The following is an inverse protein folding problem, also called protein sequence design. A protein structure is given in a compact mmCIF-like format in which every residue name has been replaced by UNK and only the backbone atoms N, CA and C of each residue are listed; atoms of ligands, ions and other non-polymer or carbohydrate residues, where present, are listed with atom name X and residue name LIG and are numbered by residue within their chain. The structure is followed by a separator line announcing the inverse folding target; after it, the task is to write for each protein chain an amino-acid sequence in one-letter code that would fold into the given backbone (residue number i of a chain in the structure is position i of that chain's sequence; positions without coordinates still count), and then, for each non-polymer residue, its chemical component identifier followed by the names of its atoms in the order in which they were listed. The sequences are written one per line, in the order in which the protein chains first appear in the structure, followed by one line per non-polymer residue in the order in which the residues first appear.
data_IF_152648687682
#
_entry.id   IF_152648687682
#
_cell.length_a   1.000
_cell.length_b   1.000
_cell.length_c   1.000
_cell.angle_alpha   90.00
_cell.angle_beta   90.00
_cell.angle_gamma   90.00
#
_symmetry.space_group_name_H-M   'P 1'
#
loop_
_entity.id
_entity.type
_entity.pdbx_description
1 polymer ?
#
# COMPACT_ATOMS: atom_id res chain seq x y z
N UNK A 1 -75.94 7.09 5.49
CA UNK A 1 -74.88 7.50 5.21
C UNK A 1 -73.70 7.07 5.75
N UNK A 2 -73.30 6.03 5.18
CA UNK A 2 -71.86 5.48 6.05
C UNK A 2 -70.38 6.26 5.39
N UNK A 3 -69.69 7.09 6.85
CA UNK A 3 -68.61 7.61 6.40
C UNK A 3 -67.39 6.60 6.13
N UNK A 4 -66.60 6.40 5.28
CA UNK A 4 -65.73 5.78 5.07
C UNK A 4 -64.48 6.89 5.39
N UNK A 5 -63.61 6.37 6.54
CA UNK A 5 -62.34 7.05 6.85
C UNK A 5 -61.05 6.45 5.80
N UNK A 6 -60.90 7.45 5.31
CA UNK A 6 -59.01 6.96 4.52
C UNK A 6 -58.20 6.71 5.44
N UNK A 7 -58.11 5.84 5.91
CA UNK A 7 -56.41 6.01 6.02
C UNK A 7 -55.14 5.94 5.87
N UNK A 8 -54.54 7.57 5.53
CA UNK A 8 -53.55 7.17 4.61
C UNK A 8 -52.14 6.83 5.55
N UNK A 9 -51.36 5.83 5.15
CA UNK A 9 -50.13 5.14 5.45
C UNK A 9 -48.90 5.98 4.88
N UNK A 10 -48.65 6.87 5.78
CA UNK A 10 -47.25 7.56 5.36
C UNK A 10 -45.96 5.97 5.17
N UNK A 11 -45.93 5.26 4.23
CA UNK A 11 -44.45 4.64 4.21
C UNK A 11 -43.58 5.75 4.35
N UNK A 12 -42.68 5.91 5.34
CA UNK A 12 -41.36 6.59 5.63
C UNK A 12 -40.26 5.73 4.92
N UNK A 13 -40.05 6.25 3.63
CA UNK A 13 -38.74 5.28 3.28
C UNK A 13 -37.92 6.03 3.81
N UNK A 14 -37.16 5.04 4.63
CA UNK A 14 -35.88 4.76 4.93
C UNK A 14 -34.63 4.91 3.92
N UNK A 15 -34.35 6.34 3.80
CA UNK A 15 -32.99 6.66 3.09
C UNK A 15 -31.89 5.98 3.64
N UNK A 16 -31.43 5.06 3.60
CA UNK A 16 -30.15 4.53 4.11
C UNK A 16 -28.89 6.03 3.64
N UNK A 17 -28.98 6.46 4.60
CA UNK A 17 -27.92 7.56 4.45
C UNK A 17 -26.50 6.91 4.48
N UNK A 18 -25.76 5.71 3.83
CA UNK A 18 -24.64 5.97 3.65
C UNK A 18 -23.29 6.72 4.41
N UNK A 19 -22.90 6.36 5.42
CA UNK A 19 -22.34 7.04 6.16
C UNK A 19 -20.88 7.36 5.78
N UNK A 20 -20.36 8.39 5.05
CA UNK A 20 -19.89 9.50 4.44
C UNK A 20 -18.24 9.35 5.22
N UNK A 21 -17.75 8.63 4.74
CA UNK A 21 -16.86 8.07 5.25
C UNK A 21 -15.11 9.98 5.12
N UNK A 22 -15.30 10.15 3.81
CA UNK A 22 -14.43 11.21 3.82
C UNK A 22 -14.82 12.47 2.40
N UNK A 23 -15.03 13.22 2.85
CA UNK A 23 -15.32 14.54 1.30
C UNK A 23 -14.12 14.21 0.75
N UNK A 24 -14.16 14.13 -0.92
CA UNK A 24 -13.16 14.05 -2.18
C UNK A 24 -13.17 15.58 -2.11
N UNK A 25 -12.18 16.25 -2.08
CA UNK A 25 -12.04 17.64 -2.67
C UNK A 25 -11.57 17.91 -3.78
N UNK A 26 -10.58 17.16 -4.06
CA UNK A 26 -9.89 17.13 -5.66
C UNK A 26 -9.29 15.66 -5.56
N UNK A 27 -9.10 15.55 -7.14
CA UNK A 27 -8.53 14.35 -8.33
C UNK A 27 -7.82 15.00 -8.75
N UNK A 28 -6.62 15.38 -8.36
CA UNK A 28 -5.30 16.07 -9.48
C UNK A 28 -4.93 14.87 -9.91
N UNK A 29 -4.54 14.98 -11.58
CA UNK A 29 -3.47 14.59 -12.13
C UNK A 29 -1.68 15.45 -12.01
N UNK A 30 -0.80 14.67 -11.53
CA UNK A 30 0.39 15.27 -11.87
C UNK A 30 1.15 14.72 -13.14
N UNK A 31 1.80 16.05 -13.62
CA UNK A 31 2.39 15.72 -14.50
C UNK A 31 3.80 16.05 -14.24
N UNK A 32 4.87 14.71 -14.29
CA UNK A 32 5.49 14.49 -13.77
C UNK A 32 6.93 14.29 -14.95
N UNK A 33 5.99 14.26 -16.21
CA UNK A 33 6.87 14.39 -17.74
C UNK A 33 7.33 13.04 -18.04
N UNK A 34 7.16 11.70 -17.00
CA UNK A 34 7.31 10.43 -17.26
C UNK A 34 6.55 10.06 -16.40
N UNK A 35 6.47 8.34 -17.37
CA UNK A 35 5.68 7.43 -16.98
C UNK A 35 6.15 6.66 -15.70
N UNK A 36 5.55 6.60 -14.96
CA UNK A 36 5.38 5.85 -12.84
C UNK A 36 4.85 4.99 -12.59
N UNK A 37 5.00 4.10 -12.02
CA UNK A 37 4.86 2.65 -11.47
C UNK A 37 4.67 3.03 -9.57
N UNK A 38 3.76 2.30 -8.94
CA UNK A 38 3.74 1.91 -7.93
C UNK A 38 4.13 3.21 -6.89
N UNK A 39 3.65 4.04 -6.62
CA UNK A 39 3.48 5.17 -6.24
C UNK A 39 3.69 5.02 -4.66
N UNK A 40 4.42 5.62 -4.05
CA UNK A 40 4.42 5.70 -2.22
C UNK A 40 4.53 7.23 -1.96
N UNK A 41 3.74 7.65 -1.19
CA UNK A 41 3.25 9.43 -0.80
C UNK A 41 4.27 9.43 0.24
N UNK A 42 4.73 10.38 0.70
CA UNK A 42 5.23 10.71 1.89
C UNK A 42 4.39 11.35 3.20
N UNK A 43 5.08 10.98 4.47
CA UNK A 43 3.82 11.01 5.43
C UNK A 43 2.83 12.12 5.66
N UNK A 44 3.55 12.90 5.12
CA UNK A 44 3.14 14.48 5.20
C UNK A 44 2.14 14.96 4.00
N UNK A 45 2.13 13.94 2.94
CA UNK A 45 1.39 14.40 1.67
C UNK A 45 2.13 15.28 0.53
N UNK A 46 3.36 15.56 1.02
CA UNK A 46 3.87 16.97 0.25
C UNK A 46 4.56 16.13 -1.46
N UNK A 47 5.00 15.11 -1.33
CA UNK A 47 5.39 14.47 -2.83
C UNK A 47 5.27 13.09 -2.75
N UNK A 48 5.55 12.14 -3.59
CA UNK A 48 5.62 10.85 -4.30
C UNK A 48 7.05 10.73 -4.18
N UNK A 49 7.15 9.03 -4.62
CA UNK A 49 8.74 8.22 -4.60
C UNK A 49 8.16 7.71 -5.75
N UNK A 50 8.10 7.09 -6.51
CA UNK A 50 8.11 6.24 -7.91
C UNK A 50 8.90 5.79 -8.51
N UNK A 51 8.81 4.31 -8.79
CA UNK A 51 9.57 3.78 -10.48
C UNK A 51 9.31 4.30 -11.35
N UNK A 52 10.17 4.90 -12.32
CA UNK A 52 9.95 5.52 -13.51
C UNK A 52 10.93 4.61 -14.74
N UNK A 53 11.17 3.55 -14.73
CA UNK A 53 11.45 2.68 -15.62
C UNK A 53 12.87 2.90 -15.74
N UNK A 54 13.54 3.04 -16.96
CA UNK A 54 14.83 3.35 -17.33
C UNK A 54 15.41 3.96 -16.27
N UNK A 55 14.89 5.41 -15.46
CA UNK A 55 15.25 7.03 -14.93
C UNK A 55 15.25 6.16 -13.63
N UNK A 56 15.00 4.95 -13.10
CA UNK A 56 14.92 4.69 -11.50
C UNK A 56 14.02 4.78 -11.14
N UNK A 57 14.44 5.34 -9.41
CA UNK A 57 13.58 6.28 -8.03
C UNK A 57 13.74 7.38 -8.45
N UNK A 58 12.47 8.11 -9.01
CA UNK A 58 12.22 9.10 -8.93
C UNK A 58 11.57 10.15 -7.50
N UNK A 59 11.80 10.97 -7.57
CA UNK A 59 10.44 12.04 -6.53
C UNK A 59 9.82 13.18 -7.08
N UNK A 60 9.12 12.99 -7.35
CA UNK A 60 7.31 13.91 -8.09
C UNK A 60 7.26 15.00 -6.69
N UNK A 61 7.20 16.13 -6.94
CA UNK A 61 6.37 17.36 -6.09
C UNK A 61 5.17 17.51 -6.61
N UNK A 62 4.15 18.32 -6.16
CA UNK A 62 2.60 18.08 -6.33
C UNK A 62 2.66 19.40 -7.57
N UNK A 63 3.68 20.26 -7.59
CA UNK A 63 3.84 21.16 -9.05
C UNK A 63 4.42 20.16 -10.34
N UNK A 64 4.75 18.76 -10.14
CA UNK A 64 5.18 17.71 -11.29
C UNK A 64 7.08 18.10 -11.30
N UNK A 65 7.43 19.02 -10.57
CA UNK A 65 8.77 18.61 -10.79
C UNK A 65 9.51 17.17 -10.34
N UNK A 66 10.10 16.21 -11.43
CA UNK A 66 10.52 14.95 -10.71
C UNK A 66 11.94 14.84 -11.08
N UNK A 67 12.48 14.52 -10.38
CA UNK A 67 13.82 14.38 -9.73
C UNK A 67 14.17 13.34 -10.01
N UNK A 68 15.14 12.33 -10.48
CA UNK A 68 16.38 10.94 -9.98
C UNK A 68 17.01 11.15 -8.67
N UNK A 69 16.52 9.54 -7.98
CA UNK A 69 16.91 9.42 -6.89
C UNK A 69 18.16 8.49 -6.81
N UNK A 70 17.62 7.58 -7.35
CA UNK A 70 18.41 6.40 -8.19
C UNK A 70 18.46 5.97 -9.17
N UNK A 71 20.00 5.91 -9.82
CA UNK A 71 19.50 4.78 -10.89
C UNK A 71 19.72 3.17 -10.96
N UNK A 72 18.00 2.76 -10.46
CA UNK A 72 18.23 1.78 -9.81
C UNK A 72 16.60 1.51 -10.96
N UNK A 73 17.17 0.75 -11.91
CA UNK A 73 16.21 0.09 -12.92
C UNK A 73 15.54 -1.12 -12.30
N UNK A 74 13.91 -1.69 -12.31
CA UNK A 74 13.59 -2.72 -11.68
C UNK A 74 13.29 -2.78 -10.24
N UNK A 75 13.82 -1.88 -9.83
CA UNK A 75 13.86 -1.46 -8.40
C UNK A 75 11.85 -1.56 -7.56
N UNK A 76 11.85 -2.47 -6.79
CA UNK A 76 10.33 -2.89 -6.30
C UNK A 76 10.21 -2.64 -4.94
N UNK A 77 8.79 -2.51 -4.18
CA UNK A 77 8.67 -2.50 -2.36
C UNK A 77 9.11 -1.16 -2.25
N UNK A 78 9.07 0.21 -2.78
CA UNK A 78 9.82 1.17 -2.13
C UNK A 78 8.83 1.70 -0.73
N UNK A 79 9.54 1.95 0.23
CA UNK A 79 9.35 2.12 1.55
C UNK A 79 10.05 3.59 1.32
N UNK A 80 8.95 5.15 2.32
CA UNK A 80 10.04 6.00 2.62
C UNK A 80 10.18 5.72 4.16
N UNK A 81 11.20 6.26 4.75
CA UNK A 81 11.16 6.40 6.09
C UNK A 81 10.40 7.98 6.12
N UNK A 82 9.81 7.76 7.96
CA UNK A 82 9.27 8.52 8.70
C UNK A 82 9.10 10.16 8.42
N UNK A 83 10.99 10.35 8.42
CA UNK A 83 11.33 12.06 8.02
C UNK A 83 11.02 11.84 6.42
N UNK A 84 10.67 10.98 5.90
CA UNK A 84 10.53 11.32 4.27
C UNK A 84 12.21 11.59 3.49
N UNK A 85 12.79 11.03 4.30
CA UNK A 85 14.35 11.37 4.06
C UNK A 85 15.13 10.80 3.26
N UNK A 86 14.36 8.86 3.31
CA UNK A 86 15.27 8.22 2.99
C UNK A 86 13.76 7.04 2.19
N UNK A 87 14.21 6.58 1.09
CA UNK A 87 13.54 5.48 0.05
C UNK A 87 14.32 4.28 0.55
N UNK A 88 13.60 3.43 0.90
CA UNK A 88 14.01 1.70 0.49
C UNK A 88 13.76 1.08 -0.16
N UNK A 89 14.04 0.40 -0.96
CA UNK A 89 13.83 -0.51 -1.77
C UNK A 89 14.57 -1.78 -2.62
N UNK A 90 13.96 -2.88 -2.84
CA UNK A 90 15.00 -4.04 -3.19
C UNK A 90 14.85 -3.84 -4.92
N UNK A 91 16.50 -4.27 -4.57
CA UNK A 91 16.77 -4.27 -6.18
C UNK A 91 17.79 -5.57 -6.82
N UNK A 92 16.86 -5.88 -7.41
CA UNK A 92 17.06 -7.64 -7.95
C UNK A 92 18.81 -7.07 -9.51
N UNK A 93 18.88 -8.02 -8.91
CA UNK A 93 20.11 -8.66 -10.35
C UNK A 93 20.44 -9.93 -10.47
N UNK A 94 20.21 -10.06 -11.85
CA UNK A 94 20.62 -11.73 -12.42
C UNK A 94 22.56 -11.86 -12.24
N UNK A 95 23.01 -13.27 -11.79
CA UNK A 95 24.24 -13.44 -11.84
C UNK A 95 24.42 -14.34 -13.09
N UNK A 96 25.85 -14.69 -13.32
CA UNK A 96 26.21 -15.42 -14.23
C UNK A 96 25.32 -17.10 -14.39
N UNK A 97 25.35 -17.54 -13.12
CA UNK A 97 24.19 -17.88 -12.86
C UNK A 97 22.91 -18.26 -13.76
N UNK A 98 22.53 -17.31 -14.21
CA UNK A 98 21.12 -16.82 -14.21
C UNK A 98 19.73 -16.67 -13.55
N UNK A 99 20.62 -16.87 -11.98
CA UNK A 99 19.26 -16.75 -10.71
C UNK A 99 19.50 -14.88 -10.51
N UNK A 100 18.14 -14.94 -10.21
CA UNK A 100 17.27 -13.96 -9.76
C UNK A 100 18.28 -13.74 -8.14
N UNK A 101 19.37 -12.35 -7.68
CA UNK A 101 19.33 -12.27 -6.31
C UNK A 101 18.61 -11.13 -6.02
N UNK A 102 18.52 -10.85 -4.96
CA UNK A 102 17.56 -9.21 -4.30
C UNK A 102 18.69 -8.76 -3.10
N UNK A 103 19.34 -7.29 -3.38
CA UNK A 103 19.67 -6.51 -2.42
C UNK A 103 18.64 -5.30 -2.10
N UNK A 104 18.43 -5.46 -0.57
CA UNK A 104 17.89 -3.91 0.31
C UNK A 104 18.75 -3.17 0.29
N UNK A 105 18.37 -1.81 -0.66
CA UNK A 105 19.15 -0.68 -0.33
C UNK A 105 18.46 0.04 -0.19
N UNK A 106 18.97 1.62 0.77
CA UNK A 106 18.03 2.73 0.62
C UNK A 106 19.35 4.00 -0.13
N UNK A 107 18.34 5.21 -0.83
CA UNK A 107 18.34 6.39 -1.18
C UNK A 107 18.38 7.44 -0.29
N UNK A 108 19.33 8.45 -0.17
CA UNK A 108 18.61 9.81 0.55
C UNK A 108 18.21 10.70 -0.46
N UNK A 109 16.95 11.07 -0.23
CA UNK A 109 16.18 11.91 -1.39
C UNK A 109 16.98 13.21 -1.75
N UNK A 110 17.93 13.93 -0.68
CA UNK A 110 18.36 15.10 -0.94
C UNK A 110 19.85 14.59 -1.60
N UNK A 111 21.24 14.24 -0.64
CA UNK A 111 22.08 13.89 -1.35
C UNK A 111 22.31 12.89 -2.64
N UNK A 112 20.75 12.02 -3.24
CA UNK A 112 21.29 10.92 -3.67
C UNK A 112 22.03 10.15 -3.90
N UNK A 113 22.73 10.10 -2.28
CA UNK A 113 23.46 8.76 -1.66
C UNK A 113 22.69 7.26 -1.75
N UNK A 114 23.08 6.15 -2.14
CA UNK A 114 22.86 4.85 -2.34
C UNK A 114 23.64 4.06 -1.33
N UNK A 115 22.73 3.35 -0.17
CA UNK A 115 23.58 2.56 0.33
C UNK A 115 22.79 1.17 0.84
N UNK A 116 23.55 -0.14 0.59
CA UNK A 116 23.42 -1.67 1.00
C UNK A 116 23.08 -1.81 2.31
N UNK A 117 21.21 -1.90 2.49
CA UNK A 117 21.41 -2.49 3.44
C UNK A 117 21.59 -3.88 3.70
N UNK A 118 21.09 -4.66 3.07
CA UNK A 118 21.21 -6.15 2.87
C UNK A 118 21.74 -6.78 1.50
N UNK A 119 23.20 -7.52 1.46
CA UNK A 119 23.73 -7.92 -0.07
C UNK A 119 22.97 -8.72 -0.29
N UNK A 120 22.80 -8.91 -1.87
CA UNK A 120 21.90 -9.75 -2.86
C UNK A 120 22.42 -10.82 -2.27
N UNK A 121 21.09 -11.29 -2.26
CA UNK A 121 20.69 -13.04 -1.94
C UNK A 121 19.56 -13.17 -2.47
N UNK A 122 19.10 -14.52 -2.51
CA UNK A 122 18.10 -15.79 -2.91
C UNK A 122 16.99 -15.62 -1.84
N UNK A 123 17.44 -15.10 -0.15
CA UNK A 123 16.88 -15.43 0.66
C UNK A 123 16.27 -14.60 1.76
N UNK A 124 16.51 -12.98 0.69
CA UNK A 124 15.47 -11.95 0.93
C UNK A 124 14.20 -12.12 1.24
N UNK A 125 13.35 -12.23 2.17
CA UNK A 125 11.57 -12.00 2.13
C UNK A 125 11.78 -10.59 1.53
N UNK A 126 10.42 -10.39 0.87
CA UNK A 126 9.92 -9.43 0.11
C UNK A 126 9.25 -8.25 1.24
N UNK A 127 9.18 -8.43 2.28
CA UNK A 127 8.71 -7.46 3.05
C UNK A 127 9.89 -6.57 3.90
N UNK A 128 9.60 -5.41 4.08
CA UNK A 128 9.98 -4.53 4.64
C UNK A 128 9.57 -3.40 5.63
N UNK A 129 10.00 -3.54 7.20
CA UNK A 129 9.09 -2.80 7.89
C UNK A 129 10.23 -1.82 8.79
N UNK A 130 9.54 -0.59 8.03
CA UNK A 130 9.99 0.61 8.91
C UNK A 130 9.55 1.45 9.94
N UNK A 131 10.30 1.66 10.92
CA UNK A 131 9.98 2.22 12.32
C UNK A 131 10.99 3.59 12.79
N UNK A 132 10.15 5.02 12.04
CA UNK A 132 11.33 6.44 12.02
C UNK A 132 12.09 6.16 11.09
N UNK A 133 12.99 6.19 11.49
CA UNK A 133 14.36 5.93 10.46
C UNK A 133 15.35 4.63 10.79
N UNK A 134 14.41 3.94 10.97
CA UNK A 134 15.13 2.43 11.20
C UNK A 134 14.15 1.18 10.46
N UNK A 135 14.73 0.28 9.77
CA UNK A 135 14.59 -0.61 8.79
C UNK A 135 14.86 -2.14 9.39
N UNK A 136 13.65 -2.73 9.56
CA UNK A 136 14.00 -4.27 9.90
C UNK A 136 13.50 -4.84 8.30
N UNK A 137 14.55 -5.70 7.79
CA UNK A 137 14.27 -6.66 6.36
C UNK A 137 14.73 -8.44 6.77
N UNK A 138 13.63 -8.92 6.32
CA UNK A 138 14.41 -10.99 7.17
C UNK A 138 14.80 -10.98 6.02
N UNK A 139 15.95 -12.03 6.48
CA UNK A 139 16.98 -12.55 5.58
C UNK A 139 17.13 -14.08 6.24
N UNK A 140 16.86 -15.12 5.53
CA UNK A 140 16.82 -16.41 5.65
C UNK A 140 16.17 -17.01 7.03
N UNK A 141 15.17 -16.26 7.33
CA UNK A 141 14.27 -16.24 8.75
C UNK A 141 14.84 -15.41 9.60
N UNK A 142 16.06 -14.65 9.43
CA UNK A 142 16.68 -13.65 10.42
C UNK A 142 15.86 -12.46 10.02
N UNK A 143 15.67 -11.88 11.31
CA UNK A 143 15.86 -10.40 11.06
C UNK A 143 16.97 -9.43 11.33
N UNK A 144 17.33 -8.29 9.95
CA UNK A 144 18.17 -7.73 9.97
C UNK A 144 17.66 -6.60 10.13
N UNK A 145 18.25 -5.61 11.17
CA UNK A 145 17.51 -4.08 12.03
C UNK A 145 18.55 -3.68 11.66
N UNK A 146 18.48 -2.44 11.22
CA UNK A 146 19.78 -1.21 10.21
C UNK A 146 18.48 0.35 10.97
N UNK A 147 19.99 1.24 11.43
CA UNK A 147 19.03 2.56 11.36
C UNK A 147 19.74 3.20 10.18
N UNK A 148 19.40 4.50 9.84
CA UNK A 148 19.54 4.70 8.92
C UNK A 148 20.43 6.63 9.04
N UNK A 149 19.99 6.95 10.18
CA UNK A 149 20.22 8.24 10.95
C UNK A 149 21.33 8.09 12.53
N UNK A 150 22.01 6.93 11.88
CA UNK A 150 23.23 6.58 13.21
C UNK A 150 22.39 6.37 14.41
N UNK A 151 21.10 6.55 15.12
CA UNK A 151 20.10 6.57 16.14
C UNK A 151 20.41 4.59 16.40
N UNK A 152 20.09 4.67 17.65
CA UNK A 152 19.75 3.15 17.58
C UNK A 152 18.22 2.55 16.95
N UNK A 153 19.01 1.40 16.02
CA UNK A 153 17.98 0.83 15.55
C UNK A 153 16.76 0.25 16.18
N UNK A 154 15.66 0.18 15.75
CA UNK A 154 14.15 -0.11 16.29
C UNK A 154 13.88 -0.82 15.50
N UNK A 155 13.29 -2.24 16.05
CA UNK A 155 12.88 -3.21 15.02
C UNK A 155 11.38 -3.14 15.04
N UNK A 156 11.05 -3.26 14.02
CA UNK A 156 9.37 -3.06 13.26
C UNK A 156 9.13 -4.65 12.70
N UNK A 157 7.88 -5.20 12.85
CA UNK A 157 7.38 -5.94 12.23
C UNK A 157 7.24 -6.27 11.12
N UNK A 158 7.46 -7.38 10.40
CA UNK A 158 7.52 -7.32 8.65
C UNK A 158 6.21 -8.42 8.43
N UNK A 159 5.49 -7.97 7.33
CA UNK A 159 5.04 -9.23 6.67
C UNK A 159 5.29 -8.99 5.54
N UNK A 160 5.50 -10.27 5.09
CA UNK A 160 6.12 -11.17 3.91
C UNK A 160 5.03 -12.20 3.31
N UNK A 161 5.36 -12.64 2.06
CA UNK A 161 5.02 -13.66 1.63
C UNK A 161 5.96 -14.70 1.06
N UNK A 162 6.15 -16.06 1.24
CA UNK A 162 6.68 -16.89 1.62
C UNK A 162 6.39 -18.47 0.72
N UNK A 163 6.53 -18.40 -0.50
CA UNK A 163 5.67 -19.90 -1.15
C UNK A 163 4.30 -19.89 -1.27
N UNK A 164 3.85 -18.78 -1.11
CA UNK A 164 1.97 -18.39 -0.84
C UNK A 164 1.04 -18.28 0.73
N UNK A 165 2.77 -18.74 1.40
CA UNK A 165 2.46 -18.33 2.81
C UNK A 165 2.35 -17.22 3.22
N UNK A 166 1.43 -16.34 3.94
CA UNK A 166 1.63 -15.38 5.09
C UNK A 166 2.94 -15.38 6.59
N UNK A 167 3.60 -15.18 5.77
CA UNK A 167 4.59 -14.73 7.32
C UNK A 167 4.92 -13.66 7.98
N UNK A 168 5.02 -13.67 9.06
CA UNK A 168 5.02 -12.26 10.17
C UNK A 168 6.21 -12.31 10.62
N UNK A 169 6.76 -11.28 10.96
CA UNK A 169 7.95 -11.32 11.80
C UNK A 169 8.26 -10.64 12.67
N UNK A 170 7.83 -10.86 14.24
CA UNK A 170 7.42 -10.11 15.30
C UNK A 170 9.08 -10.43 16.31
N UNK A 171 9.34 -9.45 16.79
CA UNK A 171 10.51 -9.48 17.81
C UNK A 171 11.64 -10.50 16.92
N UNK A 172 11.92 -10.36 15.47
CA UNK A 172 12.89 -11.15 14.88
C UNK A 172 12.39 -12.54 15.00
N UNK A 173 11.56 -13.27 15.33
CA UNK A 173 10.82 -14.21 14.97
C UNK A 173 10.20 -14.37 14.33
N UNK A 174 10.03 -15.30 12.99
CA UNK A 174 9.26 -15.08 11.66
C UNK A 174 7.89 -16.82 12.24
N UNK A 175 7.08 -16.59 11.76
CA UNK A 175 5.85 -17.58 11.40
C UNK A 175 4.94 -17.41 10.54
N UNK A 176 5.09 -18.40 10.06
CA UNK A 176 3.45 -18.62 8.89
C UNK A 176 2.39 -18.80 10.36
N UNK A 177 1.65 -17.43 9.52
CA UNK A 177 0.04 -17.32 10.48
C UNK A 177 -1.13 -17.92 9.25
N UNK A 178 -0.93 -18.18 8.36
CA UNK A 178 -2.11 -18.23 6.98
C UNK A 178 -3.13 -18.33 7.84
N UNK A 179 -4.26 -17.23 8.44
CA UNK A 179 -5.75 -16.90 9.45
C UNK A 179 -6.71 -18.09 8.95
N UNK A 180 -6.74 -17.97 7.39
CA UNK A 180 -7.53 -18.76 6.80
C UNK A 180 -6.96 -20.33 6.03
N UNK A 181 -6.18 -20.53 6.78
CA UNK A 181 -5.96 -21.97 6.22
C UNK A 181 -4.86 -21.75 5.02
N UNK A 182 -4.68 -23.10 3.81
CA UNK A 182 -3.56 -22.95 2.79
C UNK A 182 -4.24 -22.08 1.49
N UNK A 183 -3.46 -21.16 1.26
CA UNK A 183 -3.97 -20.84 0.27
C UNK A 183 -2.86 -19.86 -1.08
N UNK A 184 -3.30 -18.63 -1.67
CA UNK A 184 -2.36 -18.12 -2.20
C UNK A 184 -2.32 -16.57 -1.60
N UNK A 185 -1.75 -15.91 -0.54
CA UNK A 185 -1.60 -14.98 -0.01
C UNK A 185 -0.74 -13.83 -0.73
N UNK A 186 -1.37 -12.52 -0.84
CA UNK A 186 -0.25 -11.26 -1.81
C UNK A 186 -0.59 -10.27 -0.83
N UNK A 187 0.10 -9.40 -1.49
CA UNK A 187 0.20 -8.00 -0.55
C UNK A 187 -0.18 -7.74 0.61
N UNK A 188 0.58 -8.44 1.43
CA UNK A 188 0.53 -7.71 2.89
C UNK A 188 1.39 -6.84 3.40
N UNK A 189 0.46 -5.86 4.13
CA UNK A 189 0.96 -5.01 4.82
C UNK A 189 0.47 -4.92 6.36
N UNK A 190 1.52 -4.65 7.33
CA UNK A 190 1.54 -4.23 8.75
C UNK A 190 0.71 -2.46 8.81
N UNK A 191 -0.16 -2.71 9.54
CA UNK A 191 -0.38 -1.04 10.28
C UNK A 191 0.53 -0.51 10.79
N UNK A 192 0.25 0.74 10.79
CA UNK A 192 1.43 1.90 11.34
C UNK A 192 1.65 1.73 13.09
N UNK A 193 0.71 1.59 13.71
CA UNK A 193 0.56 1.13 15.00
C UNK A 193 1.01 -0.23 15.03
N UNK A 194 1.28 -0.85 14.17
CA UNK A 194 2.13 -2.46 13.89
C UNK A 194 1.39 -3.32 14.60
N UNK A 195 -0.07 -3.71 15.24
CA UNK A 195 -1.03 -4.30 15.52
C UNK A 195 -1.60 -5.18 15.00
N UNK A 196 -1.54 -4.85 13.53
CA UNK A 196 -2.62 -5.43 12.62
C UNK A 196 -1.94 -6.08 11.32
N UNK A 197 -2.38 -7.06 10.18
CA UNK A 197 -1.77 -7.10 8.97
C UNK A 197 -3.20 -7.06 8.09
N UNK A 198 -2.95 -6.26 7.06
CA UNK A 198 -3.67 -6.84 5.89
C UNK A 198 -3.17 -7.22 4.92
N UNK A 199 -3.98 -8.19 4.48
CA UNK A 199 -3.84 -9.08 3.13
C UNK A 199 -4.34 -9.83 1.94
N UNK A 200 -4.58 -9.78 0.81
CA UNK A 200 -5.48 -10.06 -0.04
C UNK A 200 -5.56 -11.72 -0.56
N UNK A 201 -6.63 -12.51 0.06
CA UNK A 201 -6.21 -14.06 -0.51
C UNK A 201 -6.61 -14.38 -1.62
N UNK A 202 -6.12 -14.93 -2.61
CA UNK A 202 -6.85 -15.16 -4.12
C UNK A 202 -7.62 -15.93 -4.23
N UNK A 203 -9.07 -15.45 -4.91
CA UNK A 203 -10.50 -16.52 -4.44
C UNK A 203 -11.51 -15.96 -3.59
N UNK A 204 -10.59 -15.16 -2.56
CA UNK A 204 -11.29 -14.96 -1.36
C UNK A 204 -11.51 -13.52 -1.13
N UNK A 205 -10.56 -12.72 -1.28
CA UNK A 205 -10.85 -11.21 -1.16
C UNK A 205 -9.20 -10.87 -0.07
N UNK A 206 -10.13 -9.15 0.33
CA UNK A 206 -8.96 -8.69 1.04
C UNK A 206 -9.21 -8.80 2.31
N UNK A 207 -8.35 -9.22 3.52
CA UNK A 207 -8.65 -9.44 4.93
C UNK A 207 -7.55 -8.76 5.90
N UNK A 208 -8.24 -8.43 6.74
CA UNK A 208 -7.19 -7.79 8.13
C UNK A 208 -7.41 -8.74 9.30
N UNK A 209 -6.32 -9.06 9.92
CA UNK A 209 -6.07 -9.64 11.23
C UNK A 209 -5.13 -9.00 12.21
N UNK A 210 -5.01 -10.00 13.26
CA UNK A 210 -4.32 -9.22 14.34
C UNK A 210 -2.43 -10.50 13.37
N UNK A 211 -1.31 -9.73 14.51
CA UNK A 211 -0.46 -10.28 13.56
C UNK A 211 0.40 -11.90 14.08
N UNK A 212 -0.85 -12.49 15.16
CA UNK A 212 -0.78 -13.80 15.48
C UNK A 212 -1.64 -14.53 14.33
N UNK A 213 -2.56 -13.83 14.04
CA UNK A 213 -3.12 -14.77 12.75
C UNK A 213 -4.87 -14.48 13.39
N UNK A 214 -5.36 -14.24 14.67
CA UNK A 214 -6.46 -14.18 14.80
C UNK A 214 -7.09 -12.77 14.54
N UNK A 215 -8.35 -12.82 15.19
CA UNK A 215 -9.65 -11.89 14.74
C UNK A 215 -9.29 -11.08 13.41
N UNK A 216 -9.98 -12.37 12.17
CA UNK A 216 -9.94 -12.18 11.09
C UNK A 216 -10.99 -11.06 10.76
N UNK A 217 -10.85 -10.05 10.09
CA UNK A 217 -11.78 -9.68 9.49
C UNK A 217 -12.19 -9.48 8.21
N UNK A 218 -12.83 -10.05 7.36
CA UNK A 218 -13.20 -9.66 5.88
C UNK A 218 -13.32 -8.41 5.67
N UNK A 219 -12.69 -7.77 4.55
CA UNK A 219 -13.02 -6.32 4.10
C UNK A 219 -13.63 -6.15 2.99
N UNK A 220 -13.52 -7.58 1.74
CA UNK A 220 -14.12 -7.10 0.47
C UNK A 220 -12.94 -7.70 -0.38
N UNK A 221 -14.15 -7.03 -1.71
CA UNK A 221 -12.89 -6.78 -3.10
C UNK A 221 -12.21 -5.50 -3.35
N UNK A 222 -11.22 -5.43 -2.07
CA UNK A 222 -10.39 -4.74 -1.81
C UNK A 222 -9.01 -4.61 -2.06
N UNK A 223 -8.71 -4.78 -3.90
CA UNK A 223 -7.45 -5.31 -3.95
C UNK A 223 -6.02 -4.36 -3.71
N UNK A 224 -4.73 -4.91 -3.58
CA UNK A 224 -3.71 -4.18 -3.24
C UNK A 224 -3.93 -3.17 -1.76
N UNK A 225 -4.16 -3.31 -1.24
CA UNK A 225 -5.15 -2.48 0.07
C UNK A 225 -4.08 -2.04 0.80
N UNK A 226 -3.87 -0.68 1.33
CA UNK A 226 -3.13 -0.26 2.35
C UNK A 226 -3.14 0.32 3.46
N UNK A 227 -2.90 0.89 4.23
CA UNK A 227 -3.37 1.42 5.78
C UNK A 227 -3.30 3.23 4.88
N UNK A 228 -4.68 3.83 5.74
CA UNK A 228 -4.85 5.14 5.40
C UNK A 228 -5.15 5.72 7.05
N UNK A 229 -4.08 5.62 7.66
CA UNK A 229 -4.08 5.59 9.48
C UNK A 229 -4.16 3.99 9.70
N UNK A 230 -4.62 4.12 10.98
CA UNK A 230 -4.55 2.77 11.45
C UNK A 230 -5.92 2.13 11.34
N UNK A 231 -6.69 2.64 11.14
CA UNK A 231 -8.26 2.60 11.04
C UNK A 231 -8.74 2.14 9.79
N UNK A 232 -8.25 2.78 8.52
CA UNK A 232 -9.10 2.55 7.03
C UNK A 232 -7.91 2.23 6.39
N UNK A 233 -8.51 1.60 5.40
CA UNK A 233 -7.79 1.37 4.40
C UNK A 233 -8.46 1.76 2.94
N UNK A 234 -7.36 1.99 2.18
CA UNK A 234 -7.58 2.28 0.63
C UNK A 234 -6.84 1.58 -0.59
N UNK A 235 -8.01 0.68 -1.52
CA UNK A 235 -7.35 -0.14 -2.59
C UNK A 235 -8.30 -0.31 -3.86
N UNK A 236 -7.71 -0.89 -4.22
CA UNK A 236 -8.66 -0.69 -6.09
C UNK A 236 -9.58 -1.86 -6.11
N UNK A 237 -10.99 -1.42 -6.42
CA UNK A 237 -12.07 -1.82 -6.96
C UNK A 237 -11.83 -2.33 -8.23
N UNK A 238 -11.45 -3.38 -8.55
CA UNK A 238 -11.40 -3.76 -10.49
C UNK A 238 -12.57 -4.50 -10.74
N UNK A 239 -12.56 -3.78 -12.02
CA UNK A 239 -13.85 -4.43 -12.76
C UNK A 239 -12.84 -5.41 -13.81
N UNK A 240 -13.13 -6.78 -14.24
CA UNK A 240 -12.11 -7.28 -14.75
C UNK A 240 -13.11 -7.89 -16.28
N UNK A 241 -12.92 -7.67 -17.52
CA UNK A 241 -13.06 -7.92 -18.78
C UNK A 241 -13.30 -9.59 -18.95
N UNK A 242 -13.21 -9.99 -20.17
CA UNK A 242 -13.53 -11.66 -20.58
C UNK A 242 -11.97 -12.27 -20.71
N UNK A 243 -10.74 -11.15 -21.24
CA UNK A 243 -9.91 -11.61 -21.17
C UNK A 243 -8.91 -11.63 -19.86
N UNK A 244 -9.19 -11.62 -18.97
CA UNK A 244 -8.79 -11.21 -17.59
C UNK A 244 -7.65 -9.76 -17.68
N UNK A 245 -8.04 -8.59 -18.57
CA UNK A 245 -7.71 -7.24 -18.92
C UNK A 245 -8.94 -6.51 -17.69
N UNK A 246 -8.29 -5.46 -17.13
CA UNK A 246 -8.41 -4.81 -15.67
C UNK A 246 -9.42 -3.84 -16.91
N UNK A 247 -10.46 -3.30 -17.23
CA UNK A 247 -11.67 -2.46 -17.68
C UNK A 247 -11.93 -1.47 -16.79
N UNK A 248 -12.24 -1.46 -15.64
CA UNK A 248 -12.18 -0.69 -14.75
C UNK A 248 -11.85 -0.58 -13.49
N UNK A 249 -11.25 0.68 -12.89
CA UNK A 249 -10.68 0.52 -11.48
C UNK A 249 -11.18 1.64 -11.20
N UNK A 250 -11.62 1.73 -9.46
CA UNK A 250 -11.96 2.57 -8.91
C UNK A 250 -10.45 3.06 -7.41
N UNK A 251 -10.73 3.69 -6.60
CA UNK A 251 -10.24 3.62 -5.37
C UNK A 251 -11.78 3.61 -4.16
N UNK A 252 -11.59 2.81 -3.33
CA UNK A 252 -12.46 2.61 -2.17
C UNK A 252 -11.70 2.57 -1.08
N UNK A 253 -12.25 3.49 -0.17
CA UNK A 253 -11.70 4.23 1.24
C UNK A 253 -12.94 2.71 1.89
N UNK A 254 -11.90 2.17 3.08
CA UNK A 254 -13.29 1.07 3.71
C UNK A 254 -12.40 1.79 5.30
N UNK A 255 -13.57 1.60 6.25
CA UNK A 255 -13.59 1.98 7.54
C UNK A 255 -13.94 0.59 8.47
N UNK A 256 -12.82 0.19 9.18
CA UNK A 256 -12.20 -0.97 9.54
C UNK A 256 -13.10 -0.99 10.87
N UNK A 257 -14.01 -0.05 12.00
CA UNK A 257 -14.52 0.31 12.52
C UNK A 257 -16.30 -0.31 12.04
N UNK A 258 -16.83 0.60 11.57
CA UNK A 258 -17.81 0.76 11.22
C UNK A 258 -17.94 -0.16 9.92
N UNK A 259 -17.39 -0.85 9.28
CA UNK A 259 -17.21 -1.97 7.95
C UNK A 259 -17.85 -1.33 6.80
N UNK A 260 -18.14 0.00 6.57
CA UNK A 260 -18.55 0.87 5.85
C UNK A 260 -17.09 1.36 4.59
N UNK A 261 -17.75 1.14 3.53
CA UNK A 261 -16.95 1.90 2.18
C UNK A 261 -17.32 2.23 1.52
N UNK A 262 -16.68 3.66 0.80
CA UNK A 262 -16.89 4.75 0.37
C UNK A 262 -16.16 4.58 -1.33
N UNK A 263 -16.27 4.87 -2.08
CA UNK A 263 -15.59 4.99 -3.44
C UNK A 263 -15.33 6.37 -3.57
N UNK A 264 -13.96 6.92 -4.04
CA UNK A 264 -13.11 8.31 -3.92
C UNK A 264 -12.69 8.66 -4.98
N UNK A 265 -12.61 7.75 -6.39
CA UNK A 265 -12.79 7.93 -7.25
C UNK A 265 -13.52 7.66 -8.39
N UNK A 266 -13.71 8.21 -9.47
CA UNK A 266 -14.96 7.66 -10.40
C UNK A 266 -13.77 6.82 -11.53
N UNK A 267 -14.48 6.12 -12.68
CA UNK A 267 -14.13 5.15 -13.02
C UNK A 267 -13.80 5.69 -14.14
N UNK A 268 -13.57 6.72 -14.83
CA UNK A 268 -13.02 7.72 -15.34
C UNK A 268 -11.15 6.97 -15.82
N UNK A 269 -11.26 7.52 -14.70
CA UNK A 269 -9.27 7.04 -14.67
C UNK A 269 -9.57 5.67 -13.88
N UNK A 270 -8.74 4.45 -14.62
CA UNK A 270 -8.50 3.57 -14.37
C UNK A 270 -7.37 3.34 -12.73
N UNK A 271 -7.40 3.68 -11.62
CA UNK A 271 -6.91 3.90 -10.53
C UNK A 271 -6.15 2.34 -10.13
N UNK A 272 -4.73 2.74 -9.68
CA UNK A 272 -4.08 1.30 -9.82
C UNK A 272 -3.22 1.65 -8.50
N UNK A 273 -2.81 0.70 -7.64
CA UNK A 273 -1.48 0.63 -6.62
C UNK A 273 -1.64 2.22 -5.33
N UNK A 274 -2.67 2.13 -5.02
CA UNK A 274 -2.74 3.52 -4.04
C UNK A 274 -1.57 3.73 -2.95
N UNK A 275 -1.27 4.68 -2.46
CA UNK A 275 -0.47 4.67 -1.33
C UNK A 275 -1.38 6.37 -0.69
N UNK A 276 -1.14 5.95 0.56
CA UNK A 276 -1.69 6.85 1.50
C UNK A 276 -0.62 7.51 2.15
N UNK A 277 -0.64 8.79 2.81
CA UNK A 277 -0.63 9.54 3.60
C UNK A 277 -0.47 9.30 4.76
N UNK A 278 -0.07 9.71 6.27
CA UNK A 278 0.12 9.15 7.48
C UNK A 278 -1.29 9.27 7.84
N UNK A 279 -2.33 10.72 7.88
CA UNK A 279 -3.58 10.92 7.96
C UNK A 279 -4.08 10.31 7.33
N UNK A 280 -4.00 9.97 6.26
CA UNK A 280 -4.83 9.24 5.04
C UNK A 280 -6.26 10.41 4.35
N UNK A 281 -5.08 11.67 4.40
CA UNK A 281 -5.93 12.49 3.77
C UNK A 281 -5.46 12.90 2.42
N UNK A 282 -4.43 12.46 2.06
CA UNK A 282 -3.44 12.28 0.87
C UNK A 282 -4.04 11.04 -0.09
N UNK A 283 -4.12 10.31 -1.35
CA UNK A 283 -3.96 9.15 -1.59
C UNK A 283 -3.13 9.39 -2.63
N UNK A 284 -1.86 8.96 -3.21
CA UNK A 284 -1.41 8.58 -4.65
C UNK A 284 -2.13 7.75 -5.20
N UNK A 285 -1.95 7.46 -6.80
CA UNK A 285 -1.98 6.07 -7.60
C UNK A 285 -1.65 6.47 -8.76
N UNK A 286 -1.32 5.22 -9.58
CA UNK A 286 -0.89 5.38 -10.69
C UNK A 286 -2.01 4.63 -11.75
N UNK A 287 -2.16 5.39 -13.12
CA UNK A 287 -3.02 4.42 -13.93
C UNK A 287 -2.03 3.47 -14.92
N UNK A 288 -3.04 2.46 -15.67
CA UNK A 288 -1.70 1.22 -16.89
C UNK A 288 -0.49 2.24 -17.37
N UNK A 289 -0.81 3.69 -18.00
CA UNK A 289 -0.28 3.98 -19.04
C UNK A 289 0.93 4.48 -17.98
N UNK A 290 0.46 4.51 -16.89
CA UNK A 290 1.63 5.10 -16.35
C UNK A 290 2.10 7.10 -15.69
N UNK A 291 0.34 7.51 -15.45
CA UNK A 291 0.07 8.83 -14.81
C UNK A 291 0.13 8.35 -13.32
N UNK A 292 0.39 9.65 -13.06
CA UNK A 292 0.40 9.91 -11.24
C UNK A 292 -0.60 10.91 -11.00
N UNK A 293 -1.77 10.62 -9.86
CA UNK A 293 -3.11 11.00 -9.69
C UNK A 293 -2.44 11.35 -7.61
N UNK A 294 -3.05 12.71 -6.99
CA UNK A 294 -3.64 12.67 -5.92
C UNK A 294 -4.61 12.37 -5.91
N UNK A 295 -5.74 12.08 -4.62
CA UNK A 295 -6.73 11.86 -4.04
C UNK A 295 -6.58 13.25 -2.81
N UNK A 296 -7.24 14.15 -2.97
CA UNK A 296 -7.23 14.92 -1.47
C UNK A 296 -8.54 14.94 -0.77
N UNK A 297 -8.85 14.53 0.59
CA UNK A 297 -9.55 14.29 1.15
C UNK A 297 -9.84 14.78 2.27
N UNK A 298 -11.21 15.14 2.82
CA UNK A 298 -11.54 15.89 4.06
C UNK A 298 -12.00 14.90 5.36
N UNK A 299 -12.50 15.12 6.39
CA UNK A 299 -13.00 14.43 7.81
C UNK A 299 -14.23 15.18 7.30
#
# INVERSE_FOLDING_TARGET
MRKIFLTAVLMLGAMSMSAQLATVQNVQRIDAGVSVDKPVISADGSFVVAQAGAKGIVKITADGTCTTVAKASGAYNLRLTADGQNVVFAAPEYRSNHLRYVSLKSANLATKSVRTLVKASRRLNSGVGIEGNSVTAVENGKARVQSLDGTKAVRSAVASINYGHLDVTVNGKTRSIDPQGRGSYIWPSISPDGQKVVYWLVGRGCFVCNLDGTGVQRVGELRAAVWAGNDRLVGMDEVEGTAQQVTASSLRLYDLASGVSQTITDDTVKAQFPSASADGSRIAFTTPEGELYIVTLTK
#
